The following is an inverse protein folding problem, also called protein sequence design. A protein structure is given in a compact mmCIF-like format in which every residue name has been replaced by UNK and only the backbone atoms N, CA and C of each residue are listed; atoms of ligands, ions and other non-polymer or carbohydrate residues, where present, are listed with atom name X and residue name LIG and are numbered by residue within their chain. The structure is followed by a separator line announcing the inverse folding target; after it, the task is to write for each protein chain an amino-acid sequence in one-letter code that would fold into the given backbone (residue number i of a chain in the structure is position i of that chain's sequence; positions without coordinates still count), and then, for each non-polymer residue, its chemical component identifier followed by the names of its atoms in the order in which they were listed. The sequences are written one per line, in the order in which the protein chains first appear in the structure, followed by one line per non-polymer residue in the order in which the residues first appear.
data_IF_172334732555
#
_entry.id   IF_172334732555
#
_cell.length_a   1.000
_cell.length_b   1.000
_cell.length_c   1.000
_cell.angle_alpha   90.00
_cell.angle_beta   90.00
_cell.angle_gamma   90.00
#
_symmetry.space_group_name_H-M   'P 1'
#
loop_
_entity.id
_entity.type
_entity.pdbx_description
1 polymer ?
#
# COMPACT_ATOMS: atom_id res chain seq x y z
N UNK A 1 7.89 -36.66 11.96
CA UNK A 1 8.18 -35.08 11.50
C UNK A 1 9.40 -34.91 10.14
N UNK A 2 9.19 -35.32 9.32
CA UNK A 2 9.97 -34.73 7.80
C UNK A 2 9.63 -32.97 7.54
N UNK A 3 10.58 -32.66 7.65
CA UNK A 3 10.30 -31.18 7.26
C UNK A 3 9.48 -30.55 6.58
N UNK A 4 8.84 -29.51 6.04
CA UNK A 4 8.01 -29.09 5.38
C UNK A 4 8.97 -27.95 4.22
N UNK A 5 10.14 -28.04 4.74
CA UNK A 5 10.75 -26.51 3.35
C UNK A 5 11.30 -27.22 2.22
N UNK A 6 11.49 -29.13 2.21
CA UNK A 6 11.69 -29.27 0.84
C UNK A 6 10.58 -29.14 0.00
N UNK A 7 9.19 -29.18 0.34
CA UNK A 7 7.90 -28.99 -0.38
C UNK A 7 7.91 -27.46 -0.89
N UNK A 8 8.33 -26.21 -0.45
CA UNK A 8 8.41 -25.15 -0.80
C UNK A 8 9.65 -24.97 -2.05
N UNK A 9 10.40 -26.16 -2.23
CA UNK A 9 10.95 -25.75 -3.25
C UNK A 9 11.55 -27.02 -4.28
N UNK A 10 10.93 -28.10 -4.21
CA UNK A 10 10.55 -29.67 -4.81
C UNK A 10 9.08 -30.12 -5.72
N UNK A 11 8.58 -28.95 -5.78
CA UNK A 11 7.16 -29.11 -6.65
C UNK A 11 6.76 -30.75 -6.97
N UNK A 12 6.03 -31.13 -6.40
CA UNK A 12 5.08 -32.35 -6.61
C UNK A 12 3.95 -32.17 -7.49
N UNK A 13 3.63 -32.10 -8.54
CA UNK A 13 2.74 -31.61 -9.77
C UNK A 13 1.66 -32.92 -9.62
N UNK A 14 1.75 -33.86 -8.73
CA UNK A 14 0.64 -34.95 -8.60
C UNK A 14 -0.02 -35.61 -7.94
N UNK A 15 -0.51 -35.28 -6.58
CA UNK A 15 -0.90 -35.81 -5.64
C UNK A 15 -2.49 -35.41 -5.55
N UNK A 16 -3.68 -36.21 -5.14
CA UNK A 16 -4.83 -36.68 -5.14
C UNK A 16 -5.20 -36.47 -3.60
N UNK A 17 -4.48 -35.84 -2.29
CA UNK A 17 -4.69 -35.89 -1.61
C UNK A 17 -4.86 -34.53 -0.44
N UNK A 18 -5.77 -34.36 0.37
CA UNK A 18 -6.51 -33.12 0.77
C UNK A 18 -5.55 -32.58 1.89
N UNK A 19 -4.21 -33.34 2.59
CA UNK A 19 -3.53 -32.27 3.04
C UNK A 19 -2.24 -31.59 2.40
N UNK A 20 -2.20 -32.54 1.17
CA UNK A 20 -0.98 -32.36 0.22
C UNK A 20 -1.53 -31.04 -0.19
N UNK A 21 -2.83 -30.91 -0.86
CA UNK A 21 -2.84 -29.67 -1.55
C UNK A 21 -3.06 -28.51 -0.57
N UNK A 22 -3.64 -28.88 0.69
CA UNK A 22 -3.39 -27.78 1.60
C UNK A 22 -2.09 -27.32 2.11
N UNK A 23 -1.00 -27.93 1.97
CA UNK A 23 0.28 -27.34 2.16
C UNK A 23 0.68 -27.26 1.27
N UNK A 24 0.44 -27.66 -0.31
CA UNK A 24 0.91 -26.99 -1.26
C UNK A 24 0.25 -25.50 -1.34
N UNK A 25 -0.79 -25.38 -1.36
CA UNK A 25 -1.54 -24.03 -1.49
C UNK A 25 -0.76 -22.61 -0.52
N UNK A 26 -0.59 -23.29 0.90
CA UNK A 26 0.21 -22.70 1.88
C UNK A 26 1.82 -22.21 1.27
N UNK A 27 2.48 -23.02 0.97
CA UNK A 27 3.90 -22.95 -0.02
C UNK A 27 3.77 -21.93 -1.22
N UNK A 28 2.28 -22.06 -1.92
CA UNK A 28 2.35 -20.99 -2.97
C UNK A 28 2.12 -19.76 -2.30
N UNK A 29 1.59 -19.58 -1.54
CA UNK A 29 0.79 -18.29 -1.09
C UNK A 29 2.44 -17.69 -0.24
N UNK A 30 2.96 -18.11 0.52
CA UNK A 30 4.15 -17.51 0.97
C UNK A 30 5.14 -17.70 0.18
N UNK A 31 5.35 -18.15 -0.79
CA UNK A 31 6.56 -18.27 -1.81
C UNK A 31 6.41 -17.03 -2.91
N UNK A 32 4.75 -17.11 -2.85
CA UNK A 32 5.03 -15.42 -3.79
C UNK A 32 5.08 -14.56 -2.89
N UNK A 33 4.97 -14.45 -1.25
CA UNK A 33 5.32 -13.29 -0.56
C UNK A 33 6.35 -12.73 -0.81
N UNK A 34 7.61 -13.96 -0.47
CA UNK A 34 8.59 -13.52 -0.65
C UNK A 34 9.65 -13.46 -1.92
N UNK A 35 9.02 -13.41 -2.82
CA UNK A 35 9.37 -13.51 -3.95
C UNK A 35 8.74 -12.04 -4.87
N UNK A 36 7.48 -11.25 -4.18
CA UNK A 36 7.06 -10.09 -4.20
C UNK A 36 8.16 -9.22 -2.97
N UNK A 37 8.86 -10.20 -2.61
CA UNK A 37 9.09 -9.19 -0.87
C UNK A 37 9.87 -7.73 -1.67
N UNK A 38 10.57 -7.96 -2.69
CA UNK A 38 11.55 -6.87 -3.21
C UNK A 38 10.40 -5.13 -3.96
N UNK A 39 9.55 -5.81 -4.72
CA UNK A 39 8.61 -4.91 -4.85
C UNK A 39 7.51 -4.20 -3.56
N UNK A 40 7.36 -5.00 -2.46
CA UNK A 40 6.85 -4.82 -1.54
C UNK A 40 7.74 -3.65 -0.97
N UNK A 41 8.93 -4.27 -0.51
CA UNK A 41 10.02 -3.25 0.22
C UNK A 41 10.17 -1.75 -0.74
N UNK A 42 9.87 -1.81 -1.86
CA UNK A 42 9.64 -0.25 -2.80
C UNK A 42 8.58 0.50 -2.75
N UNK A 43 7.47 -0.36 -2.86
CA UNK A 43 5.90 0.14 -2.46
C UNK A 43 6.13 0.80 -0.79
N UNK A 44 6.55 -0.02 0.10
CA UNK A 44 6.79 0.92 1.41
C UNK A 44 8.30 1.80 1.41
N UNK A 45 8.73 1.78 0.86
CA UNK A 45 9.61 3.41 0.61
C UNK A 45 9.27 4.48 -0.17
N UNK A 46 8.67 4.22 -1.07
CA UNK A 46 7.58 4.97 -2.10
C UNK A 46 6.74 6.13 -0.72
N UNK A 47 5.82 4.77 -0.14
CA UNK A 47 4.95 5.58 0.83
C UNK A 47 5.82 6.42 1.79
N UNK A 48 6.92 6.28 2.47
CA UNK A 48 7.83 6.60 3.33
C UNK A 48 8.15 7.92 2.55
N UNK A 49 8.64 7.89 1.27
CA UNK A 49 9.13 8.95 0.45
C UNK A 49 8.22 10.21 0.62
N UNK A 50 7.20 9.72 0.19
CA UNK A 50 6.09 10.70 0.26
C UNK A 50 5.62 11.82 1.36
N UNK A 51 5.54 10.69 1.96
CA UNK A 51 5.32 10.97 3.59
C UNK A 51 6.20 12.18 4.12
N UNK A 52 7.63 12.03 3.65
CA UNK A 52 8.66 12.82 4.37
C UNK A 52 8.99 14.21 3.69
N UNK A 53 8.67 13.82 2.30
CA UNK A 53 8.46 15.11 1.00
C UNK A 53 7.25 16.38 1.61
N UNK A 54 6.26 15.21 1.75
CA UNK A 54 4.87 15.78 1.77
C UNK A 54 5.41 16.91 3.38
N UNK A 55 5.76 15.97 4.58
CA UNK A 55 6.01 16.48 5.59
C UNK A 55 6.96 17.85 5.60
N UNK A 56 8.11 17.97 5.04
CA UNK A 56 8.50 19.18 4.86
C UNK A 56 7.93 20.20 3.88
N UNK A 57 6.83 20.15 2.76
CA UNK A 57 6.30 21.00 1.87
C UNK A 57 4.97 21.60 3.35
N UNK A 58 4.83 20.86 3.93
CA UNK A 58 3.64 21.39 4.98
C UNK A 58 4.44 22.24 6.25
N UNK A 59 5.26 21.99 6.29
CA UNK A 59 6.56 23.21 7.07
C UNK A 59 7.05 24.30 6.00
N UNK A 60 6.41 24.44 5.04
CA UNK A 60 7.04 25.71 3.87
C UNK A 60 8.26 25.38 3.38
N UNK A 61 8.56 24.18 3.54
CA UNK A 61 10.36 24.23 2.55
C UNK A 61 9.88 23.57 1.46
N UNK A 62 10.49 24.45 0.60
CA UNK A 62 10.38 23.87 -1.11
C UNK A 62 11.30 22.79 -1.41
N UNK A 63 11.28 21.60 -1.40
CA UNK A 63 12.05 20.40 -2.28
C UNK A 63 11.96 20.57 -3.73
N UNK A 64 13.40 20.40 -4.10
CA UNK A 64 13.39 20.58 -5.95
C UNK A 64 13.63 19.07 -6.22
N UNK A 65 14.25 19.02 -5.70
CA UNK A 65 14.80 16.99 -5.65
C UNK A 65 15.05 16.09 -4.13
N UNK A 66 14.39 14.95 -5.16
CA UNK A 66 14.26 14.05 -4.04
C UNK A 66 15.44 12.98 -4.50
N UNK A 67 16.34 12.78 -3.77
CA UNK A 67 17.02 11.26 -3.63
C UNK A 67 17.30 10.01 -2.96
N UNK A 68 17.13 9.06 -3.27
CA UNK A 68 16.66 8.06 -2.59
C UNK A 68 18.39 7.53 -2.71
N UNK A 69 18.42 6.94 -1.63
CA UNK A 69 19.39 5.08 -2.23
C UNK A 69 18.80 4.50 -0.52
N UNK A 70 19.11 2.79 -1.44
CA UNK A 70 18.29 1.56 -0.90
C UNK A 70 19.20 0.68 -1.20
N UNK A 71 19.49 -0.53 -0.37
CA UNK A 71 19.93 -1.41 -0.61
C UNK A 71 19.10 -2.75 -0.45
N UNK A 72 18.64 -3.33 -1.10
CA UNK A 72 18.00 -4.31 -0.84
C UNK A 72 18.11 -5.45 -1.95
N UNK A 73 18.93 -6.50 -1.55
CA UNK A 73 19.20 -7.60 -2.51
C UNK A 73 18.96 -8.79 -2.23
N UNK A 74 19.37 -9.80 -3.13
CA UNK A 74 19.42 -11.36 -2.63
C UNK A 74 19.14 -12.04 -1.37
N UNK A 75 20.50 -11.12 -0.76
CA UNK A 75 21.35 -11.61 0.52
C UNK A 75 20.11 -11.06 1.75
N UNK A 76 20.14 -9.77 0.94
CA UNK A 76 18.75 -9.88 2.22
C UNK A 76 17.59 -10.31 2.18
N UNK A 77 16.73 -10.76 1.20
CA UNK A 77 15.62 -11.67 0.90
C UNK A 77 16.13 -13.40 1.89
N UNK A 78 17.39 -13.63 1.43
CA UNK A 78 17.32 -15.13 1.70
C UNK A 78 17.51 -14.96 3.04
N UNK A 79 18.03 -13.38 4.31
CA UNK A 79 18.03 -13.55 5.37
C UNK A 79 16.35 -13.59 6.16
N UNK A 80 15.40 -12.84 5.17
CA UNK A 80 13.72 -12.49 5.45
C UNK A 80 13.85 -14.14 5.72
N UNK A 81 14.11 -14.64 4.46
CA UNK A 81 13.43 -16.08 4.07
C UNK A 81 13.75 -17.00 5.61
N UNK A 82 15.11 -17.46 5.68
CA UNK A 82 15.79 -17.90 6.78
C UNK A 82 15.26 -17.74 8.18
N UNK A 83 15.47 -16.10 8.48
CA UNK A 83 14.87 -16.09 10.11
C UNK A 83 13.26 -16.16 10.05
N UNK A 84 12.53 -15.71 9.34
CA UNK A 84 11.16 -16.02 9.31
C UNK A 84 10.78 -17.54 9.23
N UNK A 85 11.46 -18.81 8.59
CA UNK A 85 11.79 -19.22 8.59
C UNK A 85 12.30 -20.42 10.16
N UNK A 86 12.81 -19.89 11.07
CA UNK A 86 13.39 -20.18 12.51
C UNK A 86 12.48 -20.01 13.34
N UNK A 87 11.45 -18.64 13.30
CA UNK A 87 10.98 -18.36 13.85
C UNK A 87 9.44 -19.00 13.89
N UNK A 88 9.35 -19.44 12.88
CA UNK A 88 8.05 -20.44 13.16
C UNK A 88 8.22 -21.76 12.79
N UNK A 89 9.50 -22.16 13.13
CA UNK A 89 10.30 -23.52 13.43
C UNK A 89 9.76 -24.46 11.92
N UNK A 90 9.97 -23.91 10.75
CA UNK A 90 9.79 -24.57 9.61
C UNK A 90 8.68 -25.12 9.28
N UNK A 91 7.70 -24.33 10.28
CA UNK A 91 6.13 -24.79 9.90
C UNK A 91 5.17 -24.13 8.87
N UNK A 92 4.90 -24.34 7.96
CA UNK A 92 4.25 -23.66 6.71
C UNK A 92 2.78 -23.58 7.16
N UNK A 93 2.09 -24.10 8.18
CA UNK A 93 0.72 -23.79 9.06
C UNK A 93 0.59 -22.56 9.50
N UNK A 94 1.75 -22.75 10.21
CA UNK A 94 2.23 -21.11 11.56
C UNK A 94 2.49 -20.17 10.50
N UNK A 95 3.10 -20.33 9.39
CA UNK A 95 3.87 -19.13 8.10
C UNK A 95 2.42 -18.52 7.71
N UNK A 96 2.62 -17.00 7.52
CA UNK A 96 1.39 -15.97 7.03
C UNK A 96 2.25 -15.04 5.96
N UNK A 97 2.16 -14.62 4.34
CA UNK A 97 2.39 -13.79 3.94
C UNK A 97 2.36 -12.40 4.34
N UNK A 98 1.64 -12.07 5.56
CA UNK A 98 1.20 -11.06 6.04
C UNK A 98 2.09 -10.67 7.09
N UNK A 99 2.96 -11.81 7.86
CA UNK A 99 3.80 -12.00 8.94
C UNK A 99 5.14 -11.76 8.16
N UNK A 100 5.16 -12.23 6.85
CA UNK A 100 6.71 -11.50 6.51
C UNK A 100 6.61 -10.48 6.12
N UNK A 101 5.57 -9.96 5.48
CA UNK A 101 5.40 -8.17 5.09
C UNK A 101 5.78 -7.66 6.26
N UNK A 102 4.81 -7.76 7.25
CA UNK A 102 4.84 -6.99 8.74
C UNK A 102 6.48 -7.49 9.15
N UNK A 103 7.08 -7.90 9.09
CA UNK A 103 8.31 -8.08 9.54
C UNK A 103 9.19 -6.91 8.59
N UNK A 104 9.22 -7.02 7.47
CA UNK A 104 10.22 -6.58 6.56
C UNK A 104 9.43 -4.75 6.87
N UNK A 105 8.68 -4.45 6.89
CA UNK A 105 8.09 -2.96 7.39
C UNK A 105 8.74 -2.91 8.67
N UNK A 106 8.50 -3.82 9.65
CA UNK A 106 9.18 -3.62 11.40
C UNK A 106 10.85 -3.01 11.08
N UNK A 107 11.54 -3.78 10.09
CA UNK A 107 12.56 -3.63 9.96
C UNK A 107 13.33 -2.61 8.85
N UNK A 108 12.30 -1.90 8.25
CA UNK A 108 12.48 -0.61 6.97
C UNK A 108 12.92 0.24 7.93
N UNK A 109 14.26 0.20 8.11
CA UNK A 109 14.55 1.68 8.71
C UNK A 109 15.18 2.78 7.83
N UNK A 110 15.10 4.41 8.09
CA UNK A 110 15.34 5.29 7.05
C UNK A 110 15.91 6.50 8.18
N UNK A 111 17.00 7.16 7.74
CA UNK A 111 17.56 8.67 7.60
C UNK A 111 17.28 9.44 6.59
N UNK A 112 16.51 10.59 7.35
CA UNK A 112 16.14 12.09 6.34
C UNK A 112 16.84 12.94 6.41
N UNK A 113 17.28 13.68 5.58
CA UNK A 113 17.81 14.89 5.26
C UNK A 113 17.72 15.95 4.49
N UNK A 114 17.96 16.98 4.72
CA UNK A 114 18.15 18.15 3.52
C UNK A 114 19.31 18.43 3.16
N UNK A 115 19.77 18.91 1.96
CA UNK A 115 21.08 19.11 1.80
C UNK A 115 21.07 20.39 1.18
N UNK A 116 21.47 21.78 0.93
CA UNK A 116 21.78 22.30 -0.23
C UNK A 116 22.60 22.12 -0.84
N UNK A 117 22.20 21.74 -2.41
CA UNK A 117 23.05 21.47 -3.86
C UNK A 117 23.27 23.09 -4.18
N UNK A 118 24.04 24.14 -4.02
CA UNK A 118 23.90 25.63 -4.75
C UNK A 118 22.39 26.31 -4.31
N UNK A 119 21.54 26.67 -5.29
CA UNK A 119 20.21 26.73 -4.98
C UNK A 119 19.27 26.30 -5.07
N UNK A 120 19.25 24.95 -4.94
CA UNK A 120 17.97 23.65 -4.99
C UNK A 120 18.23 23.45 -3.02
N UNK A 121 17.17 22.44 -2.90
CA UNK A 121 17.21 21.94 -1.78
C UNK A 121 16.76 20.48 -1.96
N UNK A 122 17.46 19.67 -1.58
CA UNK A 122 17.64 18.41 -2.42
C UNK A 122 17.09 17.47 -0.89
N UNK A 123 15.78 17.06 -0.92
CA UNK A 123 15.53 15.59 0.01
C UNK A 123 16.32 14.65 0.20
N UNK A 124 17.73 14.12 0.77
CA UNK A 124 17.79 12.92 1.10
C UNK A 124 17.51 11.37 2.07
N UNK A 125 17.11 10.72 0.94
CA UNK A 125 16.54 9.43 2.01
C UNK A 125 17.45 8.13 1.94
N UNK A 126 17.93 8.12 2.56
CA UNK A 126 18.93 6.14 2.81
C UNK A 126 17.98 5.10 3.98
N UNK A 127 17.60 4.52 2.94
CA UNK A 127 17.21 3.01 3.55
C UNK A 127 18.32 2.58 3.98
N UNK A 128 18.64 1.62 5.32
CA UNK A 128 19.45 0.79 5.61
C UNK A 128 19.70 -0.09 5.48
N UNK A 129 20.41 -0.94 5.24
CA UNK A 129 20.10 -2.52 5.21
C UNK A 129 19.50 -3.47 5.87
N UNK A 130 19.40 -4.71 5.74
CA UNK A 130 18.92 -5.50 6.82
C UNK A 130 20.01 -5.69 7.96
N UNK A 131 19.53 -5.52 9.39
CA UNK A 131 20.36 -5.70 10.36
C UNK A 131 19.80 -7.26 10.68
N UNK A 132 20.44 -8.06 9.98
CA UNK A 132 19.99 -9.50 10.67
C UNK A 132 19.96 -9.73 12.10
N UNK A 133 21.28 -9.41 12.86
CA UNK A 133 21.52 -9.80 13.95
C UNK A 133 20.97 -9.13 14.73
N UNK A 134 20.18 -7.79 14.85
CA UNK A 134 19.63 -7.15 15.59
C UNK A 134 17.73 -7.72 15.46
N UNK A 135 17.58 -8.07 13.73
CA UNK A 135 16.19 -8.59 14.28
C UNK A 135 16.08 -10.25 14.83
N UNK A 136 17.13 -10.90 14.49
CA UNK A 136 17.08 -12.15 15.46
C UNK A 136 16.87 -11.69 16.79
N UNK A 137 17.45 -11.03 17.43
CA UNK A 137 17.76 -10.38 18.88
C UNK A 137 16.45 -10.08 19.10
N UNK A 138 15.23 -9.45 18.53
CA UNK A 138 14.36 -8.97 18.42
C UNK A 138 13.30 -9.71 18.36
N UNK A 139 13.34 -11.13 17.87
CA UNK A 139 12.73 -11.93 17.99
C UNK A 139 13.09 -13.05 19.30
N UNK A 140 13.79 -12.52 19.84
CA UNK A 140 14.46 -13.26 21.00
C UNK A 140 15.14 -14.56 20.39
N UNK A 141 15.96 -14.52 19.53
CA UNK A 141 16.43 -16.28 19.08
C UNK A 141 17.71 -16.29 20.22
N UNK A 142 17.78 -17.63 20.50
CA UNK A 142 19.18 -18.42 21.14
C UNK A 142 19.83 -18.07 19.96
N UNK A 143 21.46 -18.65 20.48
CA UNK A 143 22.48 -19.30 19.63
C UNK A 143 22.23 -20.41 18.90
N UNK A 144 21.30 -21.27 19.08
CA UNK A 144 21.22 -22.55 18.66
C UNK A 144 19.90 -21.92 16.93
N UNK A 145 19.18 -21.11 17.40
CA UNK A 145 17.88 -20.25 16.30
C UNK A 145 19.13 -19.79 15.74
N UNK A 146 19.84 -18.61 15.92
CA UNK A 146 20.93 -17.83 14.98
C UNK A 146 21.47 -19.09 14.22
N UNK A 147 22.29 -19.89 14.82
CA UNK A 147 22.95 -20.56 14.08
C UNK A 147 22.21 -21.41 13.36
N UNK A 148 20.64 -21.84 12.85
CA UNK A 148 20.10 -22.26 12.53
C UNK A 148 19.51 -21.58 11.52
N UNK A 149 19.59 -20.38 11.20
CA UNK A 149 19.13 -19.03 10.61
C UNK A 149 20.46 -18.74 10.07
N UNK A 150 21.24 -18.88 9.89
CA UNK A 150 22.41 -19.06 9.46
C UNK A 150 23.23 -19.95 8.78
N UNK A 151 22.47 -21.35 8.72
CA UNK A 151 22.59 -22.31 7.92
C UNK A 151 21.90 -22.62 6.97
N UNK A 152 20.42 -21.95 7.05
CA UNK A 152 19.40 -21.92 6.17
C UNK A 152 19.35 -20.85 5.28
N UNK A 153 20.12 -19.73 5.87
CA UNK A 153 20.72 -19.05 4.82
C UNK A 153 21.92 -19.48 3.81
N UNK A 154 22.20 -19.43 4.09
CA UNK A 154 24.01 -20.28 3.17
C UNK A 154 23.25 -21.06 2.27
N UNK A 155 22.16 -22.05 2.62
CA UNK A 155 21.89 -23.39 2.10
C UNK A 155 20.96 -22.69 1.08
N UNK A 156 19.89 -21.54 1.37
CA UNK A 156 19.08 -21.15 0.38
C UNK A 156 20.12 -20.28 -1.13
N UNK A 157 21.27 -19.56 -0.50
CA UNK A 157 22.18 -18.14 -0.74
C UNK A 157 23.26 -19.40 -1.84
N UNK A 158 23.51 -20.14 -1.71
CA UNK A 158 24.54 -21.00 -2.41
C UNK A 158 23.72 -22.17 -3.51
N UNK A 159 22.69 -22.61 -3.15
CA UNK A 159 21.84 -23.71 -3.81
C UNK A 159 21.13 -22.87 -5.04
N UNK A 160 21.19 -21.07 -4.86
CA UNK A 160 20.48 -20.21 -6.48
C UNK A 160 19.43 -20.31 -6.31
N UNK A 161 18.28 -20.95 -4.96
CA UNK A 161 16.96 -21.68 -5.09
C UNK A 161 16.28 -20.28 -5.52
N UNK A 162 16.25 -18.88 -5.12
CA UNK A 162 15.82 -18.20 -5.33
C UNK A 162 15.33 -18.04 -7.04
N UNK A 163 16.41 -17.56 -8.03
CA UNK A 163 16.43 -17.90 -9.46
C UNK A 163 16.26 -19.32 -9.64
N UNK A 164 16.26 -20.55 -9.87
CA UNK A 164 15.75 -21.64 -9.81
C UNK A 164 14.19 -21.72 -9.44
N UNK A 165 13.33 -20.88 -9.01
CA UNK A 165 12.07 -21.65 -8.86
C UNK A 165 11.51 -20.52 -8.93
N UNK A 166 11.72 -19.10 -9.36
CA UNK A 166 11.59 -17.92 -9.23
C UNK A 166 10.13 -17.51 -10.69
N UNK A 167 10.11 -18.28 -11.64
CA UNK A 167 8.66 -19.09 -12.54
C UNK A 167 7.76 -19.63 -11.83
N UNK A 168 7.71 -20.49 -10.45
CA UNK A 168 6.70 -21.20 -10.03
C UNK A 168 6.15 -20.40 -9.38
N UNK A 169 6.27 -18.92 -9.24
CA UNK A 169 5.30 -18.18 -7.73
C UNK A 169 5.60 -16.97 -8.60
N UNK A 170 4.91 -16.63 -10.15
CA UNK A 170 5.00 -15.65 -10.63
C UNK A 170 4.27 -14.22 -10.03
N UNK A 171 5.15 -13.16 -9.66
CA UNK A 171 4.37 -12.30 -9.00
C UNK A 171 3.49 -11.33 -9.24
N UNK A 172 2.22 -11.08 -8.84
CA UNK A 172 1.26 -10.30 -9.00
C UNK A 172 1.90 -9.02 -9.55
N UNK A 173 1.97 -8.27 -10.71
CA UNK A 173 2.60 -6.91 -10.95
C UNK A 173 0.95 -5.83 -10.33
N UNK A 174 0.67 -5.10 -9.86
CA UNK A 174 -0.56 -4.21 -10.01
C UNK A 174 0.31 -3.35 -11.02
N UNK A 175 -1.40 -3.25 -11.45
CA UNK A 175 -1.60 -1.52 -12.51
C UNK A 175 -1.29 -0.87 -12.02
N UNK A 176 -0.45 -0.32 -12.02
CA UNK A 176 0.09 1.29 -11.59
C UNK A 176 -0.88 2.32 -11.82
N UNK A 177 -1.69 2.43 -13.44
CA UNK A 177 -2.58 3.12 -13.85
C UNK A 177 -3.91 3.20 -13.06
N UNK A 178 -3.94 2.63 -12.06
CA UNK A 178 -5.81 1.64 -11.34
C UNK A 178 -6.14 0.88 -12.23
N UNK A 179 -7.57 1.08 -11.83
CA UNK A 179 -8.80 0.30 -12.07
C UNK A 179 -8.87 0.86 -13.41
N UNK A 180 -8.18 0.11 -14.29
CA UNK A 180 -8.46 0.80 -16.18
C UNK A 180 -9.41 -0.14 -16.73
N UNK A 181 -9.23 -1.39 -16.27
CA UNK A 181 -10.47 -2.05 -16.70
C UNK A 181 -12.19 -1.74 -16.59
N UNK A 182 -12.62 -0.68 -15.60
CA UNK A 182 -14.21 -0.64 -15.77
C UNK A 182 -14.85 0.66 -16.81
N UNK A 183 -15.64 0.09 -17.26
CA UNK A 183 -16.15 0.93 -18.64
C UNK A 183 -17.55 1.46 -18.08
N UNK A 184 -17.73 0.92 -17.35
CA UNK A 184 -19.87 1.54 -16.43
C UNK A 184 -19.46 2.49 -16.37
N UNK A 185 -20.42 3.33 -15.79
CA UNK A 185 -20.83 4.77 -15.30
C UNK A 185 -19.90 5.04 -14.31
N UNK A 186 -19.23 6.48 -14.73
CA UNK A 186 -18.67 6.63 -13.00
C UNK A 186 -18.77 8.13 -13.66
N UNK A 187 -19.37 8.71 -12.40
CA UNK A 187 -19.46 10.45 -12.50
C UNK A 187 -18.12 10.84 -12.13
N UNK A 188 -17.67 11.47 -12.97
CA UNK A 188 -16.98 12.12 -13.00
C UNK A 188 -16.98 14.14 -12.01
N UNK A 189 -16.16 14.56 -11.35
CA UNK A 189 -15.81 15.23 -10.69
C UNK A 189 -16.46 17.01 -11.11
N UNK A 190 -17.33 17.32 -10.22
CA UNK A 190 -17.85 18.81 -10.92
C UNK A 190 -17.05 19.57 -10.72
N UNK A 191 -15.74 19.54 -9.73
CA UNK A 191 -14.38 20.52 -9.72
C UNK A 191 -13.50 20.46 -10.78
N UNK A 192 -13.97 19.61 -12.52
CA UNK A 192 -13.10 19.60 -13.03
C UNK A 192 -11.70 18.62 -13.17
N UNK A 193 -12.14 17.13 -12.70
CA UNK A 193 -11.14 15.95 -12.67
C UNK A 193 -11.97 15.04 -13.55
N UNK A 194 -12.59 15.35 -14.83
CA UNK A 194 -12.10 14.48 -15.71
C UNK A 194 -11.49 14.86 -16.86
N UNK A 195 -10.50 13.96 -17.47
CA UNK A 195 -10.17 13.83 -18.47
C UNK A 195 -10.27 14.74 -19.81
N UNK A 196 -11.30 15.39 -19.51
CA UNK A 196 -11.63 16.46 -20.64
C UNK A 196 -11.65 17.93 -20.07
N UNK A 197 -11.80 18.25 -18.91
CA UNK A 197 -12.07 19.89 -18.25
C UNK A 197 -10.41 20.58 -18.78
N UNK A 198 -11.00 21.69 -18.86
CA UNK A 198 -9.72 23.10 -19.66
C UNK A 198 -8.89 23.02 -18.13
N UNK A 199 -7.74 22.94 -18.01
CA UNK A 199 -6.71 23.47 -17.42
C UNK A 199 -6.48 24.45 -17.02
N UNK A 200 -7.12 25.60 -16.54
CA UNK A 200 -7.32 26.55 -16.20
C UNK A 200 -7.68 27.52 -14.68
N UNK A 201 -8.06 26.30 -13.73
CA UNK A 201 -8.67 27.13 -12.48
C UNK A 201 -7.67 26.48 -11.33
N UNK A 202 -7.38 27.20 -10.44
CA UNK A 202 -6.93 27.30 -9.17
C UNK A 202 -7.49 26.26 -8.19
N UNK A 203 -7.61 25.11 -8.46
CA UNK A 203 -8.74 24.07 -7.41
C UNK A 203 -8.08 24.38 -6.00
N UNK A 204 -9.15 24.62 -5.21
CA UNK A 204 -8.47 24.76 -3.81
C UNK A 204 -8.15 23.25 -3.44
N UNK A 205 -7.32 23.09 -3.00
CA UNK A 205 -6.16 22.57 -2.65
C UNK A 205 -6.70 22.11 -1.05
N UNK A 206 -7.35 23.02 -0.13
CA UNK A 206 -7.72 23.16 0.85
C UNK A 206 -8.56 21.69 1.79
N UNK A 207 -7.73 21.04 2.69
CA UNK A 207 -9.01 20.27 3.54
C UNK A 207 -9.90 21.12 4.04
N UNK A 208 -11.12 20.71 4.10
CA UNK A 208 -12.38 21.81 4.97
C UNK A 208 -12.61 20.87 5.75
N UNK A 209 -12.84 20.64 6.87
CA UNK A 209 -13.41 19.92 8.23
C UNK A 209 -14.05 20.34 8.62
N UNK A 210 -14.84 21.80 8.55
CA UNK A 210 -15.80 22.18 9.28
C UNK A 210 -17.32 21.35 9.17
N UNK A 211 -17.80 20.77 8.40
CA UNK A 211 -18.62 19.53 8.10
C UNK A 211 -18.20 18.76 8.72
N UNK A 212 -17.07 17.96 9.37
CA UNK A 212 -17.10 17.06 10.28
C UNK A 212 -17.37 16.44 11.20
N UNK A 213 -18.57 15.38 11.72
CA UNK A 213 -18.74 15.58 13.44
C UNK A 213 -17.84 15.38 14.20
N UNK A 214 -16.35 14.82 14.48
CA UNK A 214 -15.83 14.70 15.17
C UNK A 214 -14.35 14.67 14.44
N UNK A 215 -13.78 15.37 14.22
CA UNK A 215 -12.48 15.26 13.08
C UNK A 215 -11.31 14.52 14.00
N UNK A 216 -11.31 14.55 15.65
CA UNK A 216 -10.03 13.18 16.63
C UNK A 216 -10.20 12.37 16.32
N UNK A 217 -11.91 11.44 16.15
CA UNK A 217 -11.94 10.03 16.33
C UNK A 217 -11.97 9.47 15.71
N UNK A 218 -11.25 9.47 14.12
CA UNK A 218 -11.54 9.04 13.03
C UNK A 218 -12.54 7.66 12.83
N UNK A 219 -13.91 8.38 12.40
CA UNK A 219 -15.09 8.14 12.35
C UNK A 219 -15.76 8.41 10.86
N UNK A 220 -16.69 6.83 10.65
CA UNK A 220 -17.03 6.54 9.34
C UNK A 220 -18.19 7.48 8.55
N UNK A 221 -18.58 8.73 9.64
CA UNK A 221 -19.05 9.78 8.80
C UNK A 221 -18.71 11.00 8.02
N UNK A 222 -17.03 11.14 9.09
CA UNK A 222 -16.20 12.34 8.10
C UNK A 222 -15.61 11.43 7.39
N UNK A 223 -15.20 10.11 7.62
CA UNK A 223 -14.66 9.45 6.37
C UNK A 223 -15.11 9.86 5.13
N UNK A 224 -16.46 9.49 5.16
CA UNK A 224 -17.40 9.59 3.70
C UNK A 224 -17.56 10.90 3.68
N UNK A 225 -17.37 11.88 4.22
CA UNK A 225 -17.40 13.09 4.19
C UNK A 225 -16.17 13.86 3.03
N UNK A 226 -15.53 13.25 3.98
CA UNK A 226 -13.64 13.53 3.18
C UNK A 226 -13.58 12.67 1.67
N UNK A 227 -14.03 11.84 1.51
CA UNK A 227 -13.75 10.80 0.54
C UNK A 227 -14.92 11.67 -0.58
N UNK A 228 -16.27 12.74 0.07
CA UNK A 228 -16.97 12.89 -1.20
C UNK A 228 -16.20 14.54 -1.65
N UNK A 229 -15.48 15.41 -0.31
CA UNK A 229 -14.90 16.18 -0.91
C UNK A 229 -13.80 16.02 -1.85
N UNK A 230 -13.37 14.93 -1.77
CA UNK A 230 -12.01 14.52 -2.84
C UNK A 230 -12.52 14.24 -4.14
N UNK A 231 -13.79 13.82 -4.53
CA UNK A 231 -14.64 13.79 -5.64
C UNK A 231 -15.13 15.07 -5.80
N UNK A 232 -15.85 16.30 -5.18
CA UNK A 232 -16.30 17.57 -5.16
C UNK A 232 -15.36 18.05 -5.91
N UNK A 233 -13.72 18.59 -4.96
CA UNK A 233 -12.47 18.64 -5.51
C UNK A 233 -11.77 18.56 -6.45
N UNK A 234 -11.94 17.32 -7.43
CA UNK A 234 -11.55 16.53 -8.33
C UNK A 234 -10.31 15.97 -8.17
N UNK A 235 -9.76 15.68 -6.84
CA UNK A 235 -8.52 15.35 -6.70
C UNK A 235 -8.24 13.98 -8.21
N UNK A 236 -7.15 14.23 -8.01
CA UNK A 236 -6.34 13.54 -9.20
C UNK A 236 -6.07 12.06 -8.97
N UNK A 237 -5.28 11.01 -9.76
CA UNK A 237 -4.75 9.54 -9.10
C UNK A 237 -3.50 9.78 -9.73
N UNK A 238 -2.48 9.33 -8.63
CA UNK A 238 -1.03 9.00 -9.05
C UNK A 238 -1.41 8.15 -8.10
N UNK A 239 -0.29 6.70 -8.62
CA UNK A 239 -0.16 5.50 -7.61
C UNK A 239 0.95 5.71 -6.16
N UNK A 240 0.60 5.61 -4.96
CA UNK A 240 1.21 5.45 -4.40
C UNK A 240 1.19 6.86 -3.17
N UNK A 241 0.55 7.67 -3.93
CA UNK A 241 0.17 9.11 -3.39
C UNK A 241 -0.83 8.92 -2.39
N UNK A 242 -1.43 9.67 -1.12
CA UNK A 242 -2.53 9.48 -0.27
C UNK A 242 -3.31 10.58 0.33
N UNK A 243 -3.52 11.52 -1.08
CA UNK A 243 -3.82 12.49 -0.29
C UNK A 243 -3.67 14.42 -0.20
N UNK A 244 -2.03 13.96 -0.71
CA UNK A 244 -1.03 14.98 -0.79
C UNK A 244 -1.27 15.81 -2.01
N UNK A 245 -0.29 16.81 -2.02
CA UNK A 245 -0.50 17.66 -3.10
C UNK A 245 0.61 17.29 -4.30
N UNK A 246 0.81 16.79 -5.30
CA UNK A 246 1.64 16.92 -6.05
C UNK A 246 2.76 17.54 -6.65
N UNK A 247 3.94 17.63 -6.40
CA UNK A 247 5.01 18.62 -6.83
C UNK A 247 5.46 18.06 -7.90
N UNK A 248 6.41 18.76 -8.36
CA UNK A 248 7.37 18.38 -9.47
C UNK A 248 8.20 16.88 -8.95
N UNK A 249 9.05 17.91 -8.05
CA UNK A 249 9.94 17.16 -7.18
C UNK A 249 9.48 15.55 -7.01
N UNK A 250 8.07 15.38 -6.79
CA UNK A 250 6.86 14.01 -6.10
C UNK A 250 7.20 13.25 -7.55
N UNK A 251 6.71 13.59 -8.40
CA UNK A 251 6.03 13.37 -10.08
C UNK A 251 7.28 13.03 -10.51
N UNK A 252 8.74 13.41 -10.42
CA UNK A 252 9.91 12.89 -11.02
C UNK A 252 10.13 11.66 -10.01
N UNK A 253 9.96 11.85 -9.30
CA UNK A 253 10.32 10.24 -8.01
C UNK A 253 9.74 9.47 -8.35
N UNK A 254 8.25 9.35 -8.82
CA UNK A 254 7.53 8.69 -9.13
C UNK A 254 7.68 8.10 -10.76
N UNK A 255 7.97 8.87 -11.50
CA UNK A 255 8.14 8.73 -12.94
C UNK A 255 9.47 7.58 -13.09
N UNK A 256 10.50 7.81 -11.95
CA UNK A 256 11.87 6.96 -11.56
C UNK A 256 11.24 5.73 -11.30
N UNK A 257 10.62 5.70 -10.22
CA UNK A 257 10.23 4.30 -9.94
C UNK A 257 9.39 3.66 -10.64
N UNK A 258 8.28 4.14 -11.46
CA UNK A 258 7.62 3.02 -11.66
C UNK A 258 7.50 3.75 -13.03
N UNK A 259 7.56 2.93 -14.70
CA UNK A 259 8.15 3.17 -15.74
C UNK A 259 6.81 3.31 -16.44
N UNK A 260 5.61 2.77 -15.63
CA UNK A 260 4.14 2.48 -16.50
C UNK A 260 3.76 3.61 -16.32
N UNK A 261 3.41 4.78 -15.14
CA UNK A 261 3.60 5.91 -14.89
C UNK A 261 3.74 6.88 -15.70
N UNK A 262 5.04 6.69 -16.01
CA UNK A 262 5.99 7.57 -17.52
C UNK A 262 5.23 7.52 -18.67
N UNK A 263 4.37 6.25 -18.99
CA UNK A 263 3.09 6.34 -20.41
C UNK A 263 2.41 7.26 -19.80
N UNK A 264 1.81 7.85 -18.64
CA UNK A 264 1.23 8.81 -18.79
C UNK A 264 1.15 10.36 -18.04
N UNK A 265 2.64 10.03 -18.42
CA UNK A 265 3.08 11.88 -17.94
C UNK A 265 2.90 13.47 -18.32
N UNK A 266 2.97 13.04 -19.74
CA UNK A 266 2.15 14.18 -20.12
C UNK A 266 1.02 14.78 -19.46
N UNK A 267 0.07 13.43 -19.49
CA UNK A 267 -1.67 13.49 -19.16
C UNK A 267 -1.63 14.29 -17.02
N UNK A 268 -0.24 13.41 -16.77
CA UNK A 268 -0.33 13.56 -14.91
C UNK A 268 0.27 15.24 -15.10
N UNK A 269 0.92 15.59 -15.75
CA UNK A 269 1.20 17.09 -15.66
C UNK A 269 0.28 18.18 -16.38
N UNK A 270 -0.51 17.52 -17.42
CA UNK A 270 -1.21 18.24 -17.37
C UNK A 270 -2.87 18.94 -16.65
N UNK A 271 -3.43 17.32 -15.79
CA UNK A 271 -4.23 17.29 -15.44
C UNK A 271 -4.26 17.46 -13.70
N UNK A 272 -3.18 17.15 -13.32
CA UNK A 272 -3.00 16.77 -11.75
C UNK A 272 -1.45 17.66 -11.00
N UNK A 273 -0.77 17.88 -11.88
CA UNK A 273 0.36 18.51 -10.92
C UNK A 273 0.04 19.66 -10.20
N UNK A 274 0.48 20.11 -9.13
CA UNK A 274 -0.10 21.25 -8.60
C UNK A 274 -1.87 21.01 -7.88
N UNK A 275 -2.20 19.38 -8.07
CA UNK A 275 -3.57 19.06 -7.17
C UNK A 275 -3.39 18.39 -5.97
N UNK A 276 -4.19 18.38 -5.37
CA UNK A 276 -4.19 16.68 -4.40
C UNK A 276 -4.52 15.57 -5.41
N UNK A 277 -3.83 14.89 -5.37
CA UNK A 277 -4.00 13.31 -5.88
C UNK A 277 -3.40 11.86 -4.66
N UNK A 278 -4.38 10.98 -5.41
CA UNK A 278 -4.75 9.52 -4.40
C UNK A 278 -4.82 8.58 -4.98
N UNK A 279 -3.78 7.29 -4.75
CA UNK A 279 -4.64 6.09 -5.40
C UNK A 279 -5.74 5.64 -4.32
N UNK A 280 -6.22 4.61 -4.78
CA UNK A 280 -7.20 3.82 -4.12
C UNK A 280 -7.64 3.76 -2.77
N UNK A 281 -7.04 2.73 -2.15
CA UNK A 281 -6.77 2.65 -0.62
C UNK A 281 -5.29 3.84 0.25
N UNK A 282 -5.19 4.87 -0.70
CA UNK A 282 -4.88 6.03 -0.51
C UNK A 282 -5.58 7.17 -0.13
N UNK A 283 -6.93 6.84 -0.98
CA UNK A 283 -7.80 8.12 -0.38
C UNK A 283 -8.38 8.19 1.03
N UNK A 284 -8.27 6.35 1.45
CA UNK A 284 -8.51 5.84 2.94
C UNK A 284 -7.36 6.86 3.76
N UNK A 285 -6.29 6.07 3.78
CA UNK A 285 -5.09 6.48 4.37
C UNK A 285 -5.33 8.28 4.25
N UNK A 286 -5.47 8.81 3.15
CA UNK A 286 -5.53 10.17 3.65
C UNK A 286 -6.03 10.74 4.45
N UNK A 287 -7.32 10.24 4.47
CA UNK A 287 -8.44 10.27 6.01
C UNK A 287 -7.94 10.22 7.46
N UNK A 288 -7.12 8.72 7.30
CA UNK A 288 -6.74 8.03 8.14
C UNK A 288 -5.78 8.53 9.05
N UNK A 289 -4.89 9.35 8.28
CA UNK A 289 -3.57 10.30 8.85
C UNK A 289 -3.82 11.60 8.49
N UNK A 290 -4.87 12.07 8.30
CA UNK A 290 -4.90 13.66 8.29
C UNK A 290 -5.05 13.79 10.16
N UNK A 291 -4.33 15.32 10.32
CA UNK A 291 -4.10 15.59 11.20
C UNK A 291 -5.23 16.95 11.05
N UNK A 292 -6.22 16.79 12.16
CA UNK A 292 -6.91 18.02 12.09
C UNK A 292 -6.62 19.39 12.65
N UNK A 293 -5.60 19.57 12.73
CA UNK A 293 -5.39 20.79 13.75
C UNK A 293 -4.31 21.73 12.59
N UNK A 294 -3.18 21.01 11.68
CA UNK A 294 -2.41 21.05 10.82
C UNK A 294 -3.36 21.09 9.47
N UNK A 295 -4.15 20.43 9.42
CA UNK A 295 -4.94 20.08 7.57
C UNK A 295 -3.71 19.52 7.16
N UNK A 296 -2.74 18.59 7.83
CA UNK A 296 -2.14 18.32 7.17
C UNK A 296 -2.26 16.30 6.92
N UNK A 297 -1.94 15.51 5.74
CA UNK A 297 -2.13 14.04 6.25
C UNK A 297 -0.38 13.60 6.11
N UNK A 298 -0.75 13.41 7.75
CA UNK A 298 1.22 13.09 8.31
C UNK A 298 1.21 11.22 7.83
N UNK A 299 2.02 10.69 7.68
CA UNK A 299 2.34 9.38 7.04
C UNK A 299 2.20 8.60 8.17
N UNK A 300 1.56 7.43 7.85
CA UNK A 300 1.34 6.29 8.84
C UNK A 300 1.20 7.27 10.39
N UNK A 301 0.14 7.63 10.61
CA UNK A 301 -0.13 7.97 11.87
C UNK A 301 -1.70 7.87 12.61
N UNK A 302 -1.98 8.05 13.62
CA UNK A 302 -3.26 7.57 14.25
C UNK A 302 -3.46 6.69 14.22
N UNK A 303 -2.52 5.23 14.19
CA UNK A 303 -2.84 3.95 14.00
C UNK A 303 -3.31 3.01 13.15
N UNK A 304 -3.05 3.81 11.45
CA UNK A 304 -3.70 3.22 10.32
C UNK A 304 -2.65 2.59 10.07
N UNK A 305 -2.34 1.63 9.36
CA UNK A 305 -1.36 0.81 9.19
C UNK A 305 -1.28 1.38 7.36
N UNK A 306 0.13 1.38 6.81
CA UNK A 306 -0.01 1.76 5.02
C UNK A 306 -0.11 0.48 4.75
N UNK A 307 -1.30 -0.53 4.65
CA UNK A 307 -1.53 -1.17 3.82
C UNK A 307 -2.54 -1.14 2.24
N UNK A 308 -1.89 -1.97 1.29
CA UNK A 308 -2.64 -2.16 0.39
C UNK A 308 -3.76 -2.48 0.29
N UNK A 309 -4.72 -2.36 -0.80
CA UNK A 309 -5.89 -3.22 -0.98
C UNK A 309 -6.65 -4.18 -0.32
N UNK A 310 -5.81 -4.87 -0.68
CA UNK A 310 -6.44 -6.68 -0.29
C UNK A 310 -5.56 -6.75 1.35
N UNK A 311 -4.97 -6.10 1.60
CA UNK A 311 -4.01 -6.38 2.64
C UNK A 311 -5.20 -5.56 3.82
N UNK A 312 -5.65 -4.58 3.79
CA UNK A 312 -6.53 -3.72 4.36
C UNK A 312 -8.13 -4.52 4.38
N UNK A 313 -8.33 -5.33 3.27
CA UNK A 313 -9.54 -5.89 3.31
C UNK A 313 -9.34 -6.93 3.83
N UNK A 314 -8.30 -7.80 4.09
CA UNK A 314 -7.84 -9.30 5.08
C UNK A 314 -7.75 -8.59 6.83
N UNK A 315 -7.31 -7.41 6.77
CA UNK A 315 -6.75 -7.14 8.40
C UNK A 315 -8.23 -6.89 9.10
N UNK A 316 -9.31 -6.72 8.20
CA UNK A 316 -10.68 -6.05 8.63
C UNK A 316 -11.35 -7.81 9.54
N UNK A 317 -11.08 -8.87 8.94
CA UNK A 317 -11.29 -10.07 9.22
C UNK A 317 -10.33 -10.31 10.72
N UNK A 318 -9.34 -10.35 10.77
CA UNK A 318 -8.05 -10.33 11.98
C UNK A 318 -8.29 -9.68 13.11
N UNK A 319 -9.04 -8.26 12.80
CA UNK A 319 -8.99 -7.44 13.88
C UNK A 319 -10.51 -8.05 14.50
N UNK A 320 -11.36 -8.75 13.71
CA UNK A 320 -12.78 -9.29 14.31
C UNK A 320 -13.72 -7.83 13.91
N UNK A 321 -13.83 -6.99 13.17
CA UNK A 321 -14.43 -6.10 12.68
C UNK A 321 -15.57 -6.89 11.53
N UNK A 322 -16.70 -6.18 11.26
CA UNK A 322 -17.61 -6.34 10.70
C UNK A 322 -17.40 -6.83 8.86
N UNK A 323 -17.37 -8.05 8.24
CA UNK A 323 -17.04 -8.05 7.08
C UNK A 323 -18.20 -9.01 6.18
N UNK A 324 -18.25 -8.68 4.44
CA UNK A 324 -19.07 -9.97 4.26
C UNK A 324 -19.04 -9.47 2.72
N UNK A 325 -19.89 -10.37 2.15
CA UNK A 325 -20.05 -10.32 0.98
C UNK A 325 -20.97 -8.94 0.76
N UNK A 326 -20.57 -8.54 -0.92
CA UNK A 326 -22.13 -7.40 -1.29
C UNK A 326 -23.16 -7.82 -1.29
N UNK A 327 -24.07 -9.25 -1.15
CA UNK A 327 -25.37 -9.59 -1.15
C UNK A 327 -25.46 -8.93 0.44
N UNK A 328 -24.69 -9.19 1.14
CA UNK A 328 -25.04 -8.66 2.81
C UNK A 328 -24.48 -7.16 3.49
N UNK A 329 -24.49 -6.33 2.48
CA UNK A 329 -23.65 -5.24 3.09
C UNK A 329 -24.71 -4.05 3.53
N UNK A 330 -24.33 -3.60 4.62
CA UNK A 330 -25.34 -3.00 5.31
C UNK A 330 -25.62 -1.07 4.81
N UNK A 331 -26.48 -0.91 4.86
CA UNK A 331 -26.36 0.42 4.57
C UNK A 331 -25.58 1.91 5.43
N UNK A 332 -24.49 1.87 5.71
CA UNK A 332 -23.68 2.28 6.72
C UNK A 332 -22.63 3.16 5.82
N UNK A 333 -22.43 4.39 6.37
CA UNK A 333 -21.46 5.52 5.36
C UNK A 333 -20.09 5.27 6.07
N UNK A 334 -19.24 5.72 5.02
CA UNK A 334 -17.63 4.79 6.21
C UNK A 334 -17.50 3.83 5.90
N UNK A 335 -17.98 1.94 5.30
CA UNK A 335 -17.69 1.51 4.97
C UNK A 335 -16.57 1.17 3.92
N UNK A 336 -16.05 0.15 4.06
CA UNK A 336 -14.93 -0.24 2.34
C UNK A 336 -15.25 -1.48 1.75
N UNK A 337 -15.05 -0.59 0.28
CA UNK A 337 -15.51 -1.30 -0.72
C UNK A 337 -13.95 -2.00 -1.13
N UNK A 338 -14.09 -3.40 -1.43
CA UNK A 338 -13.05 -4.33 -1.93
C UNK A 338 -13.65 -5.60 -3.00
N UNK A 339 -12.33 -5.15 -3.92
CA UNK A 339 -12.21 -6.25 -4.90
C UNK A 339 -11.02 -6.17 -4.95
N UNK A 340 -10.34 -7.59 -5.79
CA UNK A 340 -9.00 -8.35 -5.87
C UNK A 340 -8.22 -6.61 -6.45
N UNK A 341 -7.19 -6.12 -5.30
CA UNK A 341 -6.46 -5.00 -5.72
C UNK A 341 -6.89 -3.65 -6.20
N UNK A 342 -8.25 -3.42 -5.41
CA UNK A 342 -8.84 -1.77 -5.49
C UNK A 342 -9.49 -1.43 -4.21
N UNK A 343 -10.05 -0.41 -3.93
CA UNK A 343 -10.83 -0.27 -2.59
C UNK A 343 -11.27 1.17 -2.66
N UNK A 344 -12.51 1.12 -2.46
CA UNK A 344 -13.52 2.62 -2.70
C UNK A 344 -14.32 3.06 -1.28
N UNK A 345 -14.60 4.29 -0.98
CA UNK A 345 -15.97 4.54 0.17
C UNK A 345 -16.60 4.16 0.05
N UNK A 346 -17.60 3.11 0.72
CA UNK A 346 -19.22 3.86 0.23
C UNK A 346 -19.79 4.85 1.23
N UNK A 347 -20.54 5.88 0.48
CA UNK A 347 -20.83 7.48 0.79
C UNK A 347 -22.50 7.23 0.89
N UNK A 348 -23.42 5.87 0.84
CA UNK A 348 -24.92 6.14 1.05
C UNK A 348 -25.29 6.08 -0.34
N UNK A 349 -26.61 5.99 -0.17
CA UNK A 349 -27.58 5.42 -1.06
C UNK A 349 -27.04 4.79 -2.48
N UNK A 350 -26.71 3.78 -2.09
CA UNK A 350 -26.03 2.82 -3.03
C UNK A 350 -24.84 3.78 -3.92
N UNK A 351 -24.26 4.66 -3.50
CA UNK A 351 -23.09 4.76 -4.63
C UNK A 351 -21.64 4.99 -3.14
N UNK A 352 -20.24 4.94 -4.41
CA UNK A 352 -19.13 4.47 -3.19
C UNK A 352 -18.52 5.64 -4.36
N UNK A 353 -17.28 6.40 -3.25
CA UNK A 353 -16.45 7.07 -3.93
C UNK A 353 -14.96 6.48 -3.89
N UNK A 354 -14.15 6.65 -5.06
CA UNK A 354 -12.75 5.61 -5.00
C UNK A 354 -12.17 6.50 -6.12
N UNK A 355 -11.08 6.28 -6.03
CA UNK A 355 -9.67 6.88 -6.75
C UNK A 355 -9.41 5.85 -8.13
N UNK A 356 -10.31 6.40 -9.08
CA UNK A 356 -10.24 4.89 -10.10
C UNK A 356 -8.97 4.82 -11.21
N UNK A 357 -8.26 5.67 -11.30
CA UNK A 357 -7.22 5.80 -12.13
C UNK A 357 -6.65 6.46 -12.62
N UNK A 358 -5.39 6.72 -13.25
CA UNK A 358 -5.04 8.58 -13.85
C UNK A 358 -5.67 9.24 -14.70
N UNK A 359 -6.50 8.08 -15.34
CA UNK A 359 -7.05 9.07 -16.49
C UNK A 359 -8.50 9.29 -16.10
N UNK A 360 -8.43 9.43 -15.11
CA UNK A 360 -9.95 9.47 -14.32
C UNK A 360 -10.02 10.50 -13.08
N UNK A 361 -9.22 10.34 -11.79
CA UNK A 361 -9.08 10.72 -10.83
C UNK A 361 -9.82 9.93 -10.14
N UNK A 362 -10.66 10.61 -9.10
CA UNK A 362 -11.33 10.43 -7.90
C UNK A 362 -12.80 10.69 -8.62
N UNK A 363 -13.83 9.55 -8.53
CA UNK A 363 -14.73 9.80 -8.98
C UNK A 363 -15.88 8.88 -8.23
N UNK A 364 -17.54 9.36 -8.28
CA UNK A 364 -18.53 8.50 -8.00
C UNK A 364 -18.91 7.60 -8.66
N UNK A 365 -19.29 6.41 -8.19
CA UNK A 365 -19.55 5.06 -8.98
C UNK A 365 -20.76 4.70 -8.09
N UNK A 366 -21.56 3.71 -9.11
CA UNK A 366 -22.85 3.18 -8.09
C UNK A 366 -22.71 1.62 -7.60
N UNK A 367 -23.01 1.65 -6.36
CA UNK A 367 -22.40 0.47 -5.98
C UNK A 367 -22.75 -0.90 -6.67
N UNK A 368 -24.09 -1.09 -7.33
CA UNK A 368 -24.40 -2.32 -8.05
C UNK A 368 -23.99 -2.17 -9.87
N UNK A 369 -23.46 -3.01 -10.17
CA UNK A 369 -23.08 -3.39 -11.31
C UNK A 369 -21.37 -2.92 -11.50
N UNK A 370 -20.36 -2.22 -10.42
CA UNK A 370 -19.24 -1.99 -10.29
C UNK A 370 -18.05 -2.79 -10.30
N UNK A 371 -18.44 -4.12 -9.83
CA UNK A 371 -18.01 -5.36 -9.86
C UNK A 371 -17.16 -5.63 -8.01
N UNK A 372 -17.88 -4.84 -7.02
CA UNK A 372 -17.12 -4.72 -5.74
C UNK A 372 -17.38 -6.44 -5.36
N UNK A 373 -16.33 -7.02 -4.59
CA UNK A 373 -16.44 -8.45 -4.31
C UNK A 373 -16.81 -8.95 -2.58
N UNK A 374 -16.66 -7.33 -1.71
CA UNK A 374 -16.77 -7.54 -0.36
C UNK A 374 -16.84 -6.11 0.30
N UNK A 375 -17.50 -5.87 1.49
CA UNK A 375 -17.49 -4.86 2.45
C UNK A 375 -16.71 -5.28 3.77
N UNK A 376 -16.17 -4.18 4.55
CA UNK A 376 -15.83 -4.29 5.82
C UNK A 376 -16.02 -2.67 6.04
N UNK A 377 -16.19 -3.18 7.91
CA UNK A 377 -16.04 -1.90 8.92
C UNK A 377 -14.68 -1.81 9.10
N UNK A 378 -13.51 -0.81 8.36
CA UNK A 378 -12.28 -0.88 8.40
C UNK A 378 -11.78 -0.63 9.98
N UNK A 379 -10.95 -1.58 10.78
CA UNK A 379 -10.52 -1.48 11.92
C UNK A 379 -9.86 -0.29 12.78
N UNK A 380 -9.34 1.23 11.65
CA UNK A 380 -8.81 1.90 12.20
C UNK A 380 -9.81 3.35 12.51
N UNK A 381 -10.94 2.34 11.93
CA UNK A 381 -12.44 3.80 11.60
C UNK A 381 -13.35 3.51 12.68
N UNK A 382 -13.16 4.44 13.43
CA UNK A 382 -14.94 4.13 14.75
C UNK A 382 -16.16 4.28 13.84
N UNK A 383 -17.15 3.17 14.26
CA UNK A 383 -18.53 2.98 13.42
C UNK A 383 -19.05 3.43 14.78
N UNK A 384 -20.08 4.37 14.60
CA UNK A 384 -21.26 4.74 15.80
C UNK A 384 -22.08 2.99 15.74
N UNK A 385 -22.75 2.82 16.73
CA UNK A 385 -23.68 1.41 17.04
C UNK A 385 -25.02 1.79 16.44
#
# INVERSE_FOLDING_TARGET
MISAMPNMFFGYETSEKDPQITMREQALSIGGAYLSLEDFEKTQQDAIITGEAAAYENQGVTIDEIRVSSKFDEEDLCWYIAINSVAHKQDLSEMKPEEVQSLLISNLNHTTRLESSGDQTVLRIIFQPLDKDKLMDDLGFDEDAKTWAGALFETIYESDALNKYKDKFEAYKPSYAGDTGYTGPAETSPGGGGGGAESGGSADNTIDISGFTNPRTKNNHDLASYAIQAWEHGWGYVWGTFGTVLTESMLQYKLEQYPDIGASEAFIREHWLGRRTTDCVGLLKGYGWLNPDTLTIDYNTNGMPDYNADRMYASAKENGTEYGGMDTMPDIVGLGLWKQGHWGVYVGNGYAIEAMGTQYGVVRTKVEGRGWQGWCKIPYIQYDD
#
